data_IF_524219866415
#
_entry.id   IF_524219866415
#
_cell.length_a   1.000
_cell.length_b   1.000
_cell.length_c   1.000
_cell.angle_alpha   90.00
_cell.angle_beta   90.00
_cell.angle_gamma   90.00
#
_symmetry.space_group_name_H-M   'P 1'
#
loop_
_entity.id
_entity.type
_entity.pdbx_description
1 polymer ?
#
# COMPACT_ATOMS: atom_id res chain seq x y z
N UNK A 1 -22.27 5.44 -13.49
CA UNK A 1 -21.01 5.43 -13.63
C UNK A 1 -20.56 4.91 -12.53
N UNK A 2 -19.81 4.01 -12.08
CA UNK A 2 -19.64 3.20 -11.02
C UNK A 2 -18.58 4.49 -11.10
N UNK A 3 -17.93 4.16 -9.26
CA UNK A 3 -16.47 5.11 -8.65
C UNK A 3 -15.89 4.65 -8.54
N UNK A 4 -14.35 4.63 -9.59
CA UNK A 4 -13.23 3.61 -9.13
C UNK A 4 -12.28 3.89 -7.86
N UNK A 5 -12.25 3.23 -7.12
CA UNK A 5 -11.25 3.55 -5.82
C UNK A 5 -10.18 2.19 -6.24
N UNK A 6 -9.00 2.54 -5.57
CA UNK A 6 -8.09 2.31 -5.79
C UNK A 6 -7.34 2.24 -4.47
N UNK A 7 -7.61 0.66 -3.76
CA UNK A 7 -6.72 0.52 -2.35
C UNK A 7 -5.52 -0.27 -1.97
N UNK A 8 -4.66 0.29 -1.45
CA UNK A 8 -3.46 -0.79 -0.97
C UNK A 8 -3.23 -0.93 0.35
N UNK A 9 -4.40 -2.05 0.58
CA UNK A 9 -3.67 -2.93 1.41
C UNK A 9 -2.56 -3.06 1.85
N UNK A 10 -1.83 -2.35 2.36
CA UNK A 10 -0.39 -2.92 2.98
C UNK A 10 -0.18 -3.48 4.77
N UNK A 11 0.61 -3.70 4.86
CA UNK A 11 0.76 -4.28 6.37
C UNK A 11 0.99 -3.60 7.33
N UNK A 12 1.67 -2.04 7.13
CA UNK A 12 1.75 -1.30 8.07
C UNK A 12 0.27 -0.17 8.37
N UNK A 13 0.40 0.60 6.76
CA UNK A 13 -0.80 1.79 6.21
C UNK A 13 -1.56 1.03 5.05
N UNK A 14 -2.68 1.04 5.65
CA UNK A 14 -4.07 1.23 4.63
C UNK A 14 -4.06 2.47 3.68
N UNK A 15 -4.58 2.76 2.61
CA UNK A 15 -4.32 3.92 1.92
C UNK A 15 -4.83 3.69 0.70
N UNK A 16 -5.53 5.03 0.11
CA UNK A 16 -6.40 4.80 -1.06
C UNK A 16 -6.02 6.49 -1.57
N UNK A 17 -5.94 6.79 -2.25
CA UNK A 17 -5.59 7.56 -3.22
C UNK A 17 -5.36 9.50 -2.65
N UNK A 18 -6.85 9.36 -1.49
CA UNK A 18 -6.82 10.62 -0.49
C UNK A 18 -6.29 10.28 0.70
N UNK A 19 -6.39 8.92 1.83
CA UNK A 19 -6.43 8.49 2.85
C UNK A 19 -5.32 7.66 3.37
N UNK A 20 -4.92 8.01 4.73
CA UNK A 20 -4.09 6.63 4.92
C UNK A 20 -3.92 6.74 6.27
N UNK A 21 -4.14 5.31 6.66
CA UNK A 21 -4.38 5.20 7.98
C UNK A 21 -3.59 3.93 8.41
N UNK A 22 -3.43 3.60 9.98
CA UNK A 22 -2.38 2.12 10.16
C UNK A 22 -3.25 1.35 10.54
N UNK A 23 -2.93 -0.21 10.29
CA UNK A 23 -4.21 -1.29 9.85
C UNK A 23 -4.50 -1.45 11.33
N UNK A 24 -4.03 -1.24 12.09
CA UNK A 24 -4.64 -1.30 13.67
C UNK A 24 -5.98 -1.43 13.75
N UNK A 25 -6.79 -2.80 14.09
CA UNK A 25 -8.02 -2.86 13.98
C UNK A 25 -8.55 -3.98 15.23
N UNK A 26 -9.71 -3.32 15.81
CA UNK A 26 -10.34 -4.02 16.98
C UNK A 26 -11.69 -4.46 16.66
N UNK A 27 -12.24 -5.52 16.99
CA UNK A 27 -13.79 -6.12 16.84
C UNK A 27 -14.33 -6.24 18.32
N UNK A 28 -15.73 -5.49 18.18
CA UNK A 28 -16.26 -5.94 19.61
C UNK A 28 -17.52 -6.01 19.73
N UNK A 29 -18.55 -6.63 20.49
CA UNK A 29 -19.76 -6.72 20.14
C UNK A 29 -20.59 -5.78 20.60
N UNK A 30 -19.84 -4.22 21.31
CA UNK A 30 -20.65 -3.01 21.63
C UNK A 30 -19.70 -2.00 21.28
N UNK A 31 -20.20 -1.14 20.82
CA UNK A 31 -19.84 0.03 20.16
C UNK A 31 -18.81 0.60 21.20
N UNK A 32 -17.25 0.98 21.12
CA UNK A 32 -16.37 2.04 21.83
C UNK A 32 -16.76 3.50 21.68
N UNK A 33 -16.87 4.19 22.51
CA UNK A 33 -17.33 5.25 22.58
C UNK A 33 -16.01 6.54 22.20
N UNK A 34 -14.88 6.05 22.40
CA UNK A 34 -13.93 6.74 22.49
C UNK A 34 -12.95 6.63 20.83
N UNK A 35 -13.86 5.96 19.94
CA UNK A 35 -13.04 5.56 18.82
C UNK A 35 -13.52 6.79 18.26
N UNK A 36 -12.71 7.47 16.89
CA UNK A 36 -12.31 8.65 15.96
C UNK A 36 -13.12 7.80 15.02
N UNK A 37 -12.84 6.68 14.71
CA UNK A 37 -13.62 5.72 13.32
C UNK A 37 -13.77 4.56 14.07
N UNK A 38 -15.25 4.44 13.87
CA UNK A 38 -16.31 3.64 14.56
C UNK A 38 -16.91 2.99 13.50
N UNK A 39 -17.25 1.50 12.90
CA UNK A 39 -17.96 1.19 12.13
C UNK A 39 -18.61 0.20 12.89
N UNK A 40 -19.82 0.13 11.89
CA UNK A 40 -21.12 -1.13 12.63
C UNK A 40 -20.88 -2.36 11.38
N UNK A 41 -20.75 -3.13 11.44
CA UNK A 41 -21.26 -4.09 10.21
C UNK A 41 -22.06 -5.27 10.99
N UNK A 42 -22.48 -5.70 10.45
CA UNK A 42 -23.94 -6.74 10.94
C UNK A 42 -23.89 -6.51 12.31
N UNK A 43 -23.47 -7.03 13.17
CA UNK A 43 -23.77 -7.13 14.69
C UNK A 43 -21.88 -7.31 15.12
N UNK A 44 -21.60 -6.54 14.97
CA UNK A 44 -19.81 -6.15 14.89
C UNK A 44 -19.98 -4.66 15.03
N UNK A 45 -18.87 -3.99 15.99
CA UNK A 45 -18.31 -3.09 15.86
C UNK A 45 -16.94 -2.82 15.92
N UNK A 46 -16.54 -2.52 14.65
CA UNK A 46 -15.16 -1.98 14.47
C UNK A 46 -14.47 -1.04 14.81
N UNK A 47 -13.09 -1.02 15.09
CA UNK A 47 -12.55 0.81 15.36
C UNK A 47 -10.86 0.05 14.66
N UNK A 48 -10.87 1.86 14.19
CA UNK A 48 -9.03 1.63 13.78
C UNK A 48 -8.43 2.28 15.35
N UNK A 49 -7.32 1.86 14.93
CA UNK A 49 -6.42 1.88 16.19
C UNK A 49 -5.15 2.78 15.66
N UNK A 50 -4.27 3.90 16.24
CA UNK A 50 -3.32 4.41 15.71
C UNK A 50 -2.10 3.54 16.21
N UNK A 51 -2.30 2.07 15.93
CA UNK A 51 -1.23 1.56 15.79
C UNK A 51 -0.97 0.45 14.04
N UNK A 52 -0.45 -0.07 14.19
CA UNK A 52 -0.11 -1.56 12.68
C UNK A 52 -0.36 -2.34 13.54
N UNK A 53 -1.47 -3.10 12.85
CA UNK A 53 -1.97 -4.75 12.97
C UNK A 53 -0.17 -5.75 13.34
N UNK A 54 0.01 -6.84 13.75
CA UNK A 54 0.50 -7.60 13.24
C UNK A 54 0.67 -8.24 11.77
N UNK A 55 2.26 -8.27 11.55
CA UNK A 55 2.28 -9.09 9.85
C UNK A 55 1.34 -9.90 9.35
N UNK A 56 0.98 -9.85 8.47
CA UNK A 56 -0.20 -11.00 7.83
C UNK A 56 0.32 -11.27 6.53
N UNK A 57 1.22 -12.39 6.05
CA UNK A 57 1.33 -12.96 4.59
C UNK A 57 0.66 -12.84 3.91
N UNK A 58 -1.16 -13.98 4.15
CA UNK A 58 -1.83 -14.40 3.34
C UNK A 58 -3.33 -13.50 4.25
N UNK A 59 -3.80 -11.99 3.02
CA UNK A 59 -4.29 -11.33 3.79
C UNK A 59 -6.35 -12.33 3.47
N UNK A 60 -6.15 -13.27 2.96
CA UNK A 60 -6.79 -14.22 2.85
C UNK A 60 -7.53 -14.99 4.07
N UNK A 61 -6.65 -15.30 5.04
CA UNK A 61 -7.11 -15.78 6.40
C UNK A 61 -7.39 -15.28 6.83
N UNK A 62 -7.88 -13.82 7.20
CA UNK A 62 -8.94 -12.83 8.39
C UNK A 62 -9.62 -12.03 7.66
N UNK A 63 -10.62 -11.52 7.92
CA UNK A 63 -11.40 -10.49 7.47
C UNK A 63 -10.91 -9.04 7.48
N UNK A 64 -9.45 -8.96 8.50
CA UNK A 64 -9.00 -7.36 8.44
C UNK A 64 -8.81 -7.12 7.45
N UNK A 65 -8.49 -7.81 5.99
CA UNK A 65 -8.60 -7.16 4.92
C UNK A 65 -9.63 -6.49 4.31
N UNK A 66 -10.91 -7.28 3.99
CA UNK A 66 -12.41 -6.65 3.68
C UNK A 66 -12.69 -5.59 4.75
N UNK A 67 -12.38 -5.16 6.69
CA UNK A 67 -13.26 -4.23 7.54
C UNK A 67 -12.33 -3.41 6.96
N UNK A 68 -10.69 -3.08 6.71
CA UNK A 68 -10.21 -2.22 6.30
C UNK A 68 -10.33 -1.66 5.39
N UNK A 69 -10.62 -2.41 4.06
CA UNK A 69 -10.89 -1.92 2.74
C UNK A 69 -12.68 -1.34 3.03
N UNK A 70 -13.30 -1.45 3.63
CA UNK A 70 -14.64 -0.52 3.84
C UNK A 70 -15.01 0.51 4.15
N UNK A 71 -13.52 0.84 5.53
CA UNK A 71 -12.58 1.83 6.04
C UNK A 71 -12.15 2.64 5.17
N UNK A 72 -11.65 2.56 4.53
CA UNK A 72 -10.81 2.62 3.37
C UNK A 72 -11.84 3.45 2.30
N UNK A 73 -12.65 2.71 1.68
CA UNK A 73 -13.92 3.35 0.62
C UNK A 73 -14.88 4.18 1.62
N UNK A 74 -15.27 4.43 2.66
CA UNK A 74 -15.91 5.46 3.44
C UNK A 74 -15.15 6.67 3.57
N UNK A 75 -14.09 6.28 4.10
CA UNK A 75 -13.35 8.08 3.96
C UNK A 75 -12.77 8.31 2.41
N UNK A 76 -12.27 7.58 2.02
CA UNK A 76 -12.09 8.30 0.04
C UNK A 76 -13.47 9.11 -0.34
N UNK A 77 -14.83 8.05 -0.37
CA UNK A 77 -16.08 8.50 -0.45
C UNK A 77 -16.23 10.11 0.22
N UNK A 78 -16.04 10.11 1.70
CA UNK A 78 -15.86 11.44 1.95
C UNK A 78 -15.09 12.25 1.66
N UNK A 79 -13.96 11.99 1.73
CA UNK A 79 -12.92 12.89 1.25
C UNK A 79 -13.16 13.55 -0.43
N UNK A 80 -13.56 12.61 -1.28
CA UNK A 80 -14.21 12.81 -2.61
C UNK A 80 -15.25 14.13 -2.44
N UNK A 81 -16.60 13.55 -1.54
CA UNK A 81 -17.24 14.45 -1.33
C UNK A 81 -17.43 15.93 -0.94
N UNK A 82 -16.36 16.21 -0.36
CA UNK A 82 -15.79 17.32 0.32
C UNK A 82 -14.58 18.01 -0.76
N UNK A 83 -14.16 17.42 -1.68
CA UNK A 83 -13.57 18.05 -2.28
C UNK A 83 -14.16 18.30 -3.63
N UNK A 84 -15.51 17.93 -3.63
CA UNK A 84 -16.62 18.43 -4.98
C UNK A 84 -16.57 17.43 -6.12
N UNK A 85 -15.81 16.30 -5.96
CA UNK A 85 -15.14 15.22 -7.03
C UNK A 85 -16.24 14.52 -7.44
N UNK A 86 -17.33 13.83 -5.83
CA UNK A 86 -18.95 13.42 -6.63
C UNK A 86 -19.44 13.71 -5.72
N UNK A 87 -20.75 13.46 -5.66
CA UNK A 87 -22.34 14.05 -5.30
C UNK A 87 -22.35 13.45 -4.23
N UNK A 88 -22.86 14.20 -3.23
CA UNK A 88 -22.89 13.04 -1.95
C UNK A 88 -24.54 12.45 -2.29
N UNK A 89 -24.72 11.63 -1.82
CA UNK A 89 -26.22 11.02 -2.01
C UNK A 89 -26.42 10.33 -0.72
N UNK A 90 -27.76 11.10 -0.40
CA UNK A 90 -28.71 11.10 0.97
C UNK A 90 -28.87 10.02 1.50
N UNK A 91 -28.62 8.95 0.32
CA UNK A 91 -29.11 7.23 0.92
C UNK A 91 -27.67 6.64 1.39
N UNK A 92 -26.41 7.31 0.94
CA UNK A 92 -25.26 6.44 0.99
C UNK A 92 -25.54 5.49 0.05
N UNK A 93 -25.79 5.61 -0.81
CA UNK A 93 -25.66 4.62 -1.81
C UNK A 93 -24.48 4.62 -2.85
N UNK A 94 -23.61 4.12 -3.22
CA UNK A 94 -22.95 4.34 -4.14
C UNK A 94 -22.18 3.01 -5.22
N UNK A 95 -21.90 2.74 -6.44
CA UNK A 95 -21.28 1.87 -6.78
C UNK A 95 -19.69 1.64 -7.08
N UNK A 96 -19.18 1.15 -6.92
CA UNK A 96 -17.75 1.00 -6.81
C UNK A 96 -17.42 0.11 -7.54
N UNK A 97 -16.28 0.20 -8.68
CA UNK A 97 -15.07 -0.56 -8.89
C UNK A 97 -13.59 -0.53 -8.02
N UNK A 98 -13.52 -1.58 -7.40
CA UNK A 98 -12.37 -1.75 -6.60
C UNK A 98 -10.77 -2.08 -7.78
N UNK A 99 -10.19 -1.17 -7.01
CA UNK A 99 -8.29 -1.70 -7.51
C UNK A 99 -7.86 -1.89 -6.30
N UNK A 100 -7.11 -3.24 -6.27
CA UNK A 100 -6.55 -3.76 -5.13
C UNK A 100 -4.86 -4.67 -5.59
N UNK A 101 -3.96 -3.84 -4.97
CA UNK A 101 -2.47 -4.67 -5.41
C UNK A 101 -2.18 -5.87 -4.39
N UNK A 102 -1.10 -6.30 -4.88
CA UNK A 102 -0.59 -7.71 -4.19
C UNK A 102 0.84 -7.27 -4.54
N UNK A 103 1.96 -7.86 -3.89
CA UNK A 103 3.32 -7.61 -4.16
C UNK A 103 3.66 -8.36 -5.58
N UNK A 104 4.42 -8.31 -6.71
CA UNK A 104 4.67 -8.18 -7.76
C UNK A 104 4.75 -10.06 -8.03
N UNK A 105 5.57 -10.99 -6.76
CA UNK A 105 5.54 -11.86 -6.47
C UNK A 105 4.46 -12.49 -6.44
N UNK A 106 3.50 -12.19 -5.85
CA UNK A 106 2.14 -12.89 -5.12
C UNK A 106 1.51 -12.34 -6.92
N UNK A 107 2.03 -12.22 -7.67
CA UNK A 107 1.02 -12.72 -9.13
C UNK A 107 1.21 -13.83 -9.48
N UNK A 108 2.46 -14.55 -9.62
CA UNK A 108 2.54 -15.61 -9.85
C UNK A 108 2.43 -17.00 -8.70
N UNK A 109 2.41 -16.58 -7.08
CA UNK A 109 2.63 -17.54 -6.18
C UNK A 109 1.47 -17.98 -5.72
N UNK A 110 1.88 -20.05 -6.43
CA UNK A 110 0.39 -20.64 -6.50
C UNK A 110 0.33 -21.21 -5.24
N UNK A 111 -0.78 -21.61 -4.08
CA UNK A 111 -0.93 -22.61 -3.54
C UNK A 111 -1.31 -24.20 -3.82
N UNK A 112 -1.64 -25.23 -2.63
CA UNK A 112 -1.89 -26.40 -3.28
C UNK A 112 -2.90 -26.79 -4.12
N UNK A 113 -3.74 -25.54 -4.16
CA UNK A 113 -4.90 -25.17 -5.61
C UNK A 113 -4.49 -25.38 -6.59
N UNK A 114 -3.32 -24.69 -6.81
CA UNK A 114 -2.65 -24.04 -7.86
C UNK A 114 -3.28 -22.66 -8.42
N UNK A 115 -3.97 -21.93 -7.45
CA UNK A 115 -4.83 -21.15 -8.09
C UNK A 115 -3.66 -19.73 -7.77
N UNK A 116 -3.06 -18.91 -8.43
CA UNK A 116 -2.41 -17.46 -8.21
C UNK A 116 -2.77 -16.62 -7.25
N UNK A 117 -2.11 -16.09 -6.27
CA UNK A 117 -2.42 -15.54 -4.76
C UNK A 117 -3.40 -14.42 -5.63
N UNK A 118 -3.12 -13.47 -6.55
CA UNK A 118 -3.60 -12.54 -6.81
C UNK A 118 -5.34 -13.29 -7.28
N UNK A 119 -5.82 -13.93 -7.37
CA UNK A 119 -6.79 -14.76 -7.96
C UNK A 119 -7.69 -15.41 -6.74
N UNK A 120 -6.71 -15.47 -5.95
CA UNK A 120 -7.43 -16.19 -4.49
C UNK A 120 -8.12 -15.01 -3.94
N UNK A 121 -7.36 -14.05 -3.62
CA UNK A 121 -7.62 -12.66 -2.95
C UNK A 121 -8.07 -11.84 -3.76
N UNK A 122 -8.83 -11.84 -4.79
CA UNK A 122 -10.00 -11.71 -5.45
C UNK A 122 -11.16 -11.95 -5.00
N UNK A 123 -11.48 -13.06 -5.22
CA UNK A 123 -12.33 -14.37 -5.09
C UNK A 123 -12.33 -14.12 -4.01
N UNK A 124 -11.32 -13.70 -2.67
CA UNK A 124 -11.66 -13.98 -0.81
C UNK A 124 -12.78 -12.40 -1.07
N UNK A 125 -12.73 -11.09 -1.39
CA UNK A 125 -13.20 -10.09 -1.71
C UNK A 125 -15.02 -10.36 -2.18
N UNK A 126 -14.77 -11.00 -3.38
CA UNK A 126 -16.27 -11.87 -4.04
C UNK A 126 -17.11 -13.18 -2.74
N UNK A 127 -16.16 -13.41 -1.96
CA UNK A 127 -16.87 -14.32 -0.92
C UNK A 127 -17.05 -13.29 0.54
N UNK A 128 -16.49 -12.43 0.27
CA UNK A 128 -16.92 -11.09 1.65
C UNK A 128 -17.83 -10.60 1.47
N UNK A 129 -17.83 -10.34 0.49
CA UNK A 129 -19.62 -9.49 -0.52
C UNK A 129 -20.60 -10.36 -0.91
N UNK A 130 -20.34 -11.54 -0.49
CA UNK A 130 -21.13 -12.74 -0.59
C UNK A 130 -21.48 -12.70 0.77
N UNK A 131 -21.08 -12.71 1.72
CA UNK A 131 -20.99 -13.09 3.07
C UNK A 131 -21.74 -12.07 3.89
N UNK A 132 -21.26 -10.51 3.38
CA UNK A 132 -21.68 -9.73 4.37
C UNK A 132 -22.83 -8.87 3.47
N UNK A 133 -23.02 -9.21 1.71
CA UNK A 133 -23.96 -8.03 0.79
C UNK A 133 -25.81 -8.85 1.22
N UNK A 134 -26.30 -7.89 1.06
CA UNK A 134 -27.53 -7.94 1.15
C UNK A 134 -28.05 -8.06 -0.79
N UNK A 135 -28.81 -9.24 -0.97
CA UNK A 135 -29.36 -8.81 -2.34
C UNK A 135 -30.20 -7.70 -2.46
N UNK A 136 -30.07 -7.32 -3.85
CA UNK A 136 -30.82 -6.15 -4.61
C UNK A 136 -31.34 -6.87 -5.90
N UNK A 137 -32.14 -5.97 -6.17
CA UNK A 137 -32.20 -6.04 -7.97
C UNK A 137 -30.91 -5.47 -8.67
N UNK A 138 -29.99 -4.69 -8.36
CA UNK A 138 -28.92 -4.08 -8.88
C UNK A 138 -27.56 -5.39 -8.33
N UNK A 139 -27.82 -6.35 -7.86
CA UNK A 139 -26.70 -7.27 -6.61
C UNK A 139 -26.41 -7.51 -5.22
N UNK A 140 -25.51 -7.59 -5.10
CA UNK A 140 -24.91 -7.77 -3.55
C UNK A 140 -24.62 -6.26 -3.01
N UNK A 141 -24.92 -5.80 -2.43
CA UNK A 141 -24.92 -4.55 -1.65
C UNK A 141 -24.09 -5.14 0.17
N UNK A 142 -23.81 -4.45 0.36
CA UNK A 142 -22.50 -3.85 1.38
C UNK A 142 -23.13 -2.99 2.16
N UNK A 143 -24.47 -3.44 3.24
CA UNK A 143 -24.07 -2.58 4.69
C UNK A 143 -23.63 -2.36 5.64
N UNK A 144 -22.91 -0.70 5.97
CA UNK A 144 -22.37 -1.03 6.73
C UNK A 144 -22.78 0.54 7.63
N UNK A 145 -22.95 1.01 8.74
CA UNK A 145 -22.41 2.49 9.11
C UNK A 145 -21.23 3.02 9.94
N UNK A 146 -20.35 4.09 9.39
CA UNK A 146 -19.31 4.35 9.80
C UNK A 146 -19.53 6.13 10.54
N UNK A 147 -19.01 5.70 11.90
CA UNK A 147 -19.39 7.45 12.51
C UNK A 147 -21.26 7.93 12.15
N UNK A 148 -21.74 7.41 12.43
CA UNK A 148 -23.00 7.75 12.76
C UNK A 148 -24.00 7.73 11.10
N UNK A 149 -22.93 7.48 9.84
CA UNK A 149 -23.59 7.66 8.44
C UNK A 149 -23.35 6.40 8.18
N UNK A 150 -25.08 6.06 7.45
CA UNK A 150 -25.14 4.27 6.67
C UNK A 150 -24.22 4.53 5.32
N UNK A 151 -24.10 3.55 5.14
CA UNK A 151 -23.54 3.32 3.50
C UNK A 151 -23.92 2.03 3.29
N UNK A 152 -24.19 1.94 1.81
CA UNK A 152 -25.21 0.94 1.13
C UNK A 152 -23.86 0.52 -0.47
N UNK A 153 -23.24 -0.28 0.09
CA UNK A 153 -21.82 0.31 -1.46
C UNK A 153 -22.13 -1.15 -2.29
N UNK A 154 -22.54 -1.23 -3.73
CA UNK A 154 -22.14 -2.01 -4.72
C UNK A 154 -20.84 -2.23 -5.37
N UNK A 155 -20.79 -3.47 -4.78
CA UNK A 155 -19.05 -3.32 -5.40
C UNK A 155 -19.08 -4.39 -7.06
N UNK A 156 -19.58 -3.58 -8.05
CA UNK A 156 -19.57 -4.15 -9.06
C UNK A 156 -18.20 -5.45 -9.63
N UNK A 157 -16.92 -4.64 -8.93
CA UNK A 157 -16.21 -5.46 -9.66
C UNK A 157 -14.69 -5.27 -8.83
N UNK A 158 -13.71 -6.24 -9.29
CA UNK A 158 -12.79 -6.26 -7.89
C UNK A 158 -11.03 -6.40 -8.92
N UNK A 159 -10.84 -5.70 -8.96
CA UNK A 159 -9.72 -5.91 -10.14
C UNK A 159 -7.72 -6.05 -9.23
N UNK A 160 -7.32 -6.99 -9.16
CA UNK A 160 -6.03 -7.10 -8.61
C UNK A 160 -4.72 -6.68 -9.34
N UNK A 161 -3.58 -6.06 -8.78
CA UNK A 161 -2.52 -5.51 -9.68
C UNK A 161 -1.45 -5.51 -9.14
N UNK A 162 -0.19 -6.23 -9.93
CA UNK A 162 1.00 -5.85 -9.24
C UNK A 162 1.54 -4.70 -8.28
N UNK A 163 1.87 -4.55 -7.06
CA UNK A 163 2.03 -2.75 -6.61
C UNK A 163 3.72 -2.63 -7.43
N UNK A 164 4.44 -1.59 -7.05
CA UNK A 164 5.23 -1.01 -7.55
C UNK A 164 5.09 -0.62 -9.15
N UNK A 165 4.66 -1.77 -10.09
CA UNK A 165 4.16 -1.37 -11.54
C UNK A 165 2.46 -0.45 -11.67
N UNK A 166 2.14 -0.31 -10.95
CA UNK A 166 0.62 0.14 -10.70
C UNK A 166 0.69 1.87 -9.89
N UNK A 167 1.77 1.68 -8.82
CA UNK A 167 2.78 3.20 -8.38
C UNK A 167 3.14 3.71 -9.81
N UNK A 168 3.93 3.65 -10.58
CA UNK A 168 4.43 3.66 -11.57
C UNK A 168 3.56 4.58 -12.81
N UNK A 169 2.62 3.92 -12.87
CA UNK A 169 1.52 3.98 -14.00
C UNK A 169 0.67 5.12 -14.24
N UNK A 170 0.35 5.80 -12.61
CA UNK A 170 0.35 7.39 -13.11
C UNK A 170 1.51 8.57 -13.37
N UNK A 171 2.76 7.85 -12.87
CA UNK A 171 3.81 9.00 -12.94
C UNK A 171 4.81 8.81 -14.66
N UNK A 172 4.44 7.54 -15.32
CA UNK A 172 4.91 7.47 -16.60
C UNK A 172 5.16 8.25 -17.78
N UNK A 173 4.54 9.31 -17.94
CA UNK A 173 4.49 10.58 -18.41
C UNK A 173 5.65 11.49 -18.12
N UNK A 174 5.92 11.64 -16.91
CA UNK A 174 6.96 12.02 -16.28
C UNK A 174 8.05 11.78 -15.86
N UNK A 175 8.32 10.58 -16.15
CA UNK A 175 9.52 9.59 -16.59
C UNK A 175 9.96 9.48 -17.92
N UNK A 176 9.50 9.51 -18.67
CA UNK A 176 9.76 9.73 -20.14
C UNK A 176 11.55 9.37 -20.41
N UNK A 177 12.26 9.75 -19.48
CA UNK A 177 14.12 9.63 -19.37
C UNK A 177 14.17 7.66 -19.55
N UNK A 178 13.19 7.31 -18.59
CA UNK A 178 13.49 5.72 -18.61
C UNK A 178 12.95 5.16 -19.74
N UNK A 179 12.34 5.96 -20.56
CA UNK A 179 12.29 5.14 -21.98
C UNK A 179 13.87 4.76 -22.69
N UNK A 180 14.07 5.78 -22.44
CA UNK A 180 15.59 5.71 -23.14
C UNK A 180 16.69 4.91 -22.99
N UNK A 181 16.37 3.72 -21.46
CA UNK A 181 16.98 2.44 -21.27
C UNK A 181 16.32 1.54 -21.06
N UNK A 182 16.76 0.20 -21.94
CA UNK A 182 15.60 -0.87 -22.09
C UNK A 182 14.92 -1.24 -21.19
N UNK A 183 15.90 -1.43 -20.19
CA UNK A 183 15.15 -2.06 -18.78
C UNK A 183 15.76 -1.02 -17.30
N UNK A 184 14.85 -0.68 -16.20
CA UNK A 184 14.81 0.25 -15.17
C UNK A 184 14.41 -0.67 -14.33
N UNK A 185 14.73 -0.42 -12.72
CA UNK A 185 14.08 -0.99 -11.41
C UNK A 185 13.07 -0.16 -10.99
N UNK A 186 11.85 -0.94 -10.57
CA UNK A 186 10.88 -0.22 -9.56
C UNK A 186 11.40 -0.82 -8.28
N UNK A 187 11.92 0.19 -7.10
CA UNK A 187 11.99 -0.52 -5.64
C UNK A 187 10.92 0.24 -4.93
N UNK A 188 10.61 -0.29 -4.65
CA UNK A 188 8.93 -0.70 -3.33
C UNK A 188 9.40 -0.77 -2.28
N UNK A 189 9.59 0.55 -0.95
CA UNK A 189 10.18 0.22 0.10
C UNK A 189 9.13 0.76 1.10
N UNK A 190 8.45 -0.62 1.63
CA UNK A 190 7.16 -0.57 2.33
C UNK A 190 7.34 -0.64 4.08
N UNK A 191 6.48 -1.31 4.32
CA UNK A 191 6.82 -1.51 6.01
C UNK A 191 7.31 -2.42 6.49
N UNK A 192 7.26 -3.30 5.62
CA UNK A 192 7.63 -5.09 6.04
C UNK A 192 8.81 -5.17 5.20
N UNK A 193 8.66 -4.88 3.92
CA UNK A 193 8.98 -5.80 2.58
C UNK A 193 9.68 -4.35 1.97
N UNK A 194 10.80 -4.59 1.16
CA UNK A 194 10.95 -3.80 0.18
C UNK A 194 10.90 -5.35 -1.23
N UNK A 195 9.47 -4.07 -2.49
CA UNK A 195 9.60 -5.26 -3.25
C UNK A 195 10.15 -4.60 -4.22
N UNK A 196 11.07 -5.63 -5.53
CA UNK A 196 11.97 -4.78 -6.99
C UNK A 196 11.17 -5.59 -7.87
N UNK A 197 10.92 -4.84 -8.85
CA UNK A 197 10.40 -4.85 -10.22
C UNK A 197 11.45 -4.50 -11.55
N UNK A 198 11.66 -5.69 -12.19
CA UNK A 198 12.45 -4.85 -13.66
C UNK A 198 10.82 -4.65 -14.55
N UNK A 199 11.23 -3.35 -14.96
CA UNK A 199 10.51 -2.81 -16.18
C UNK A 199 11.38 -3.16 -16.99
N UNK A 200 10.72 -3.69 -18.87
CA UNK A 200 11.85 -3.99 -19.83
C UNK A 200 10.72 -3.81 -20.86
N UNK A 201 11.53 -2.81 -21.33
CA UNK A 201 10.36 -2.64 -22.86
C UNK A 201 9.29 -1.71 -22.38
N UNK A 202 8.61 -0.82 -21.38
CA UNK A 202 7.87 -0.41 -20.54
C UNK A 202 6.91 -1.42 -20.14
N UNK A 203 7.09 -2.83 -20.04
CA UNK A 203 5.88 -3.73 -19.69
C UNK A 203 6.44 -4.34 -18.21
N UNK A 204 5.77 -4.76 -17.20
CA UNK A 204 6.53 -5.49 -15.79
C UNK A 204 7.15 -7.06 -16.06
N UNK A 205 8.17 -7.15 -15.58
CA UNK A 205 8.62 -8.38 -15.84
C UNK A 205 8.66 -9.37 -14.56
N UNK A 206 7.26 -9.70 -14.23
CA UNK A 206 6.68 -10.37 -13.26
C UNK A 206 7.32 -11.30 -12.80
N UNK A 207 7.75 -12.20 -13.79
CA UNK A 207 9.19 -13.07 -13.61
C UNK A 207 10.51 -12.73 -12.57
N UNK A 208 10.93 -11.49 -12.94
CA UNK A 208 11.74 -10.99 -12.23
C UNK A 208 11.77 -10.09 -11.07
N UNK A 209 10.44 -10.60 -10.46
CA UNK A 209 10.08 -9.69 -9.18
C UNK A 209 10.89 -10.65 -7.57
N UNK A 210 10.58 -9.90 -6.68
CA UNK A 210 11.41 -10.43 -5.72
C UNK A 210 10.68 -9.21 -4.56
N UNK A 211 10.68 -9.71 -3.28
CA UNK A 211 10.14 -9.05 -2.13
C UNK A 211 11.15 -9.97 -0.99
N UNK A 212 11.55 -8.52 -0.19
CA UNK A 212 13.06 -8.59 0.60
C UNK A 212 12.33 -8.26 2.16
N UNK A 213 12.41 -9.05 2.94
CA UNK A 213 11.87 -8.70 4.34
C UNK A 213 13.33 -7.19 5.14
N UNK A 214 13.13 -6.54 4.21
CA UNK A 214 14.03 -5.20 4.73
C UNK A 214 13.31 -3.89 4.46
N UNK A 215 11.89 -3.76 4.61
CA UNK A 215 10.84 -2.65 4.95
C UNK A 215 11.31 -1.90 6.08
N UNK A 216 10.89 -0.82 6.37
CA UNK A 216 11.15 0.21 7.37
C UNK A 216 11.01 -0.55 8.85
N UNK A 217 10.37 -1.00 8.98
CA UNK A 217 10.15 -1.90 10.14
C UNK A 217 11.84 -2.30 10.73
N UNK A 218 11.93 -3.08 9.98
CA UNK A 218 13.84 -3.61 10.33
C UNK A 218 14.52 -2.91 10.01
N UNK A 219 14.61 -1.79 9.37
CA UNK A 219 15.27 -0.69 9.52
C UNK A 219 15.21 0.04 10.49
N UNK A 220 14.23 0.41 11.19
CA UNK A 220 13.88 0.84 12.61
C UNK A 220 14.97 0.40 13.92
N UNK A 221 14.18 -0.79 13.42
CA UNK A 221 14.57 -1.98 14.49
C UNK A 221 16.14 -2.43 14.54
N UNK A 222 17.20 -2.27 13.92
CA UNK A 222 18.30 -2.07 13.30
C UNK A 222 18.88 -0.62 13.86
N UNK A 223 18.69 0.57 13.44
CA UNK A 223 18.79 1.77 14.26
C UNK A 223 18.48 1.55 16.06
N UNK A 224 17.35 1.32 15.98
CA UNK A 224 17.49 1.24 17.75
C UNK A 224 18.54 0.30 18.11
N UNK A 225 18.98 -0.57 17.75
CA UNK A 225 20.18 -1.67 18.10
C UNK A 225 21.21 -0.70 18.42
N UNK A 226 21.55 0.33 17.42
CA UNK A 226 22.61 1.01 17.16
C UNK A 226 22.79 2.41 18.48
N UNK A 227 21.69 2.68 18.51
CA UNK A 227 21.29 4.34 19.62
C UNK A 227 20.51 3.81 20.56
N UNK A 228 20.21 2.71 21.20
CA UNK A 228 19.43 2.66 22.38
C UNK A 228 18.29 2.22 22.09
N UNK A 229 17.23 1.21 23.03
CA UNK A 229 16.27 0.64 22.83
C UNK A 229 15.34 1.51 23.36
N UNK A 230 15.63 2.69 24.29
CA UNK A 230 14.96 3.60 24.63
C UNK A 230 14.26 4.28 23.76
N UNK A 231 14.03 4.51 22.33
CA UNK A 231 13.69 5.27 21.52
C UNK A 231 12.60 4.41 20.61
N UNK A 232 11.39 4.60 20.83
CA UNK A 232 10.07 4.34 20.23
C UNK A 232 10.34 4.62 18.36
N UNK A 233 9.72 3.31 17.74
CA UNK A 233 9.73 3.39 16.35
C UNK A 233 9.17 4.63 15.70
N UNK A 234 7.94 5.27 16.35
CA UNK A 234 7.64 6.71 15.41
C UNK A 234 8.75 7.71 16.05
N UNK A 235 9.59 7.52 17.11
CA UNK A 235 10.46 8.96 17.47
C UNK A 235 11.61 8.67 16.42
N UNK A 236 12.44 7.36 16.36
CA UNK A 236 13.30 6.96 14.83
C UNK A 236 12.68 7.79 13.23
N UNK A 237 11.57 7.04 13.49
CA UNK A 237 10.58 7.56 11.66
C UNK A 237 10.46 9.07 11.97
N UNK A 238 9.91 9.78 13.11
CA UNK A 238 9.83 11.08 12.98
C UNK A 238 11.33 12.08 12.92
N UNK A 239 12.79 11.50 13.27
CA UNK A 239 13.82 12.01 13.00
C UNK A 239 14.16 11.83 11.56
N UNK A 240 13.69 10.31 10.75
CA UNK A 240 14.10 10.32 9.60
C UNK A 240 13.49 11.25 8.82
N UNK A 241 12.05 11.63 9.05
CA UNK A 241 11.16 12.41 8.24
C UNK A 241 10.93 13.27 8.61
N UNK A 242 12.46 14.16 8.72
CA UNK A 242 12.54 15.98 9.55
C UNK A 242 11.74 16.62 10.23
N UNK A 243 10.70 15.69 11.07
CA UNK A 243 9.92 16.30 12.08
C UNK A 243 10.90 16.30 13.45
N UNK A 244 10.69 17.92 13.75
CA UNK A 244 11.11 18.21 15.03
C UNK A 244 11.14 17.30 16.04
N UNK A 245 12.19 16.56 16.51
CA UNK A 245 12.26 15.75 18.07
C UNK A 245 13.52 16.60 18.62
N UNK A 246 13.99 16.50 19.48
CA UNK A 246 14.92 16.98 20.57
C UNK A 246 15.38 16.40 21.21
N UNK A 247 16.27 15.71 20.28
CA UNK A 247 17.72 14.47 20.24
C UNK A 247 19.02 15.20 20.34
N UNK A 248 19.57 14.89 21.10
CA UNK A 248 21.49 14.98 21.30
C UNK A 248 21.95 14.69 19.77
N UNK A 249 22.59 15.79 19.09
CA UNK A 249 23.60 15.91 18.24
C UNK A 249 24.21 14.38 17.59
N UNK A 250 24.70 13.80 18.67
CA UNK A 250 25.20 12.47 19.10
C UNK A 250 24.10 11.40 18.33
N UNK A 251 23.06 11.13 19.06
CA UNK A 251 22.13 10.74 18.77
C UNK A 251 21.52 10.63 17.50
N UNK A 252 21.60 11.54 16.56
CA UNK A 252 20.96 12.08 15.57
C UNK A 252 21.69 11.74 14.10
N UNK A 253 23.35 11.93 14.18
CA UNK A 253 24.80 11.31 13.75
C UNK A 253 23.79 9.91 13.61
N UNK A 254 24.33 9.00 14.67
CA UNK A 254 23.94 7.55 14.84
C UNK A 254 22.71 7.25 14.28
N UNK A 255 21.67 8.03 14.09
CA UNK A 255 20.51 7.54 13.48
C UNK A 255 20.61 7.72 11.97
N UNK A 256 21.32 8.78 11.92
CA UNK A 256 21.72 8.90 10.22
C UNK A 256 22.56 7.41 9.27
N UNK A 257 23.79 7.50 10.06
CA UNK A 257 24.90 6.60 10.04
C UNK A 257 24.28 5.08 9.54
N UNK A 258 23.33 4.95 10.74
CA UNK A 258 22.67 3.61 11.01
C UNK A 258 21.54 3.31 9.74
N UNK A 259 21.13 4.42 9.12
CA UNK A 259 19.99 4.28 8.56
C UNK A 259 21.01 3.79 6.98
N UNK A 260 21.91 4.84 6.53
CA UNK A 260 22.69 4.44 5.31
C UNK A 260 23.56 3.32 5.37
N UNK A 261 24.09 2.93 6.79
CA UNK A 261 24.34 1.06 6.70
C UNK A 261 23.51 0.04 6.64
N UNK A 262 22.45 0.47 7.35
CA UNK A 262 21.29 -0.42 6.89
C UNK A 262 20.98 -0.15 5.29
N UNK A 263 20.73 0.70 4.29
CA UNK A 263 20.47 0.72 3.53
C UNK A 263 21.65 0.01 2.10
N UNK A 264 22.64 0.25 2.94
CA UNK A 264 24.06 -0.34 1.80
C UNK A 264 24.02 -1.87 2.18
N UNK A 265 23.84 -2.45 3.33
CA UNK A 265 24.28 -3.61 3.87
C UNK A 265 23.05 -4.75 3.76
N UNK A 266 21.66 -4.04 3.50
CA UNK A 266 20.69 -4.96 3.16
C UNK A 266 20.06 -4.73 2.03
N UNK A 267 19.36 -3.52 1.46
CA UNK A 267 19.02 -2.78 0.24
C UNK A 267 20.30 -3.27 -1.27
N UNK A 268 21.19 -2.51 -1.44
CA UNK A 268 22.00 -2.15 -2.03
C UNK A 268 23.03 -3.59 -2.36
N UNK A 269 23.61 -4.13 -1.40
CA UNK A 269 24.35 -5.57 -1.44
C UNK A 269 23.19 -6.84 -2.00
N UNK A 270 22.24 -7.00 -1.04
CA UNK A 270 21.12 -7.65 -1.78
C UNK A 270 20.99 -7.90 -3.32
N UNK A 271 20.74 -6.49 -3.31
CA UNK A 271 20.73 -6.47 -5.19
C UNK A 271 21.69 -6.93 -5.94
N UNK A 272 22.95 -6.26 -5.60
CA UNK A 272 24.15 -6.31 -6.04
C UNK A 272 24.65 -8.41 -6.19
N UNK A 273 23.81 -9.17 -5.14
CA UNK A 273 23.88 -10.13 -4.66
C UNK A 273 22.83 -11.22 -6.17
N UNK A 274 22.14 -10.14 -6.00
CA UNK A 274 20.76 -10.75 -7.13
C UNK A 274 21.30 -10.48 -8.98
N UNK A 275 22.41 -9.99 -9.03
CA UNK A 275 22.94 -9.77 -10.41
C UNK A 275 22.62 -8.20 -10.71
N UNK A 276 22.07 -7.29 -9.71
CA UNK A 276 21.33 -6.09 -9.77
C UNK A 276 22.61 -5.19 -9.65
N UNK A 277 22.79 -4.12 -10.59
CA UNK A 277 23.87 -3.22 -10.21
C UNK A 277 23.46 -2.16 -10.50
N UNK A 278 22.93 -1.53 -9.54
CA UNK A 278 22.76 -0.03 -9.54
C UNK A 278 23.40 0.98 -10.20
N UNK A 279 24.56 1.08 -10.73
CA UNK A 279 25.52 2.13 -11.51
C UNK A 279 25.00 1.86 -12.86
N UNK A 280 24.51 0.59 -13.38
CA UNK A 280 24.01 0.40 -14.71
C UNK A 280 22.52 0.08 -14.95
N UNK A 281 21.55 0.10 -14.13
CA UNK A 281 20.64 -0.12 -14.07
C UNK A 281 19.69 1.12 -13.35
N UNK A 282 19.03 1.71 -14.15
CA UNK A 282 18.43 2.85 -13.40
C UNK A 282 17.26 2.60 -12.42
N UNK A 283 16.85 2.89 -11.35
CA UNK A 283 15.98 3.05 -10.57
C UNK A 283 15.07 3.99 -9.97
N UNK A 284 13.83 3.49 -9.85
CA UNK A 284 12.59 4.54 -9.38
C UNK A 284 12.47 3.76 -8.09
N UNK A 285 12.53 4.58 -7.13
CA UNK A 285 12.33 4.63 -5.90
C UNK A 285 11.17 5.00 -5.40
N UNK A 286 10.24 4.25 -4.86
CA UNK A 286 8.65 4.35 -4.17
C UNK A 286 7.94 3.70 -3.06
N UNK A 287 7.15 4.03 -2.41
CA UNK A 287 6.50 3.51 -1.03
C UNK A 287 6.92 4.39 -0.32
N UNK A 288 6.72 4.01 1.44
CA UNK A 288 6.63 4.98 2.36
C UNK A 288 7.94 5.63 3.03
N UNK A 289 9.01 3.81 2.68
CA UNK A 289 10.32 3.78 2.76
C UNK A 289 11.75 4.54 2.11
N UNK A 290 11.03 4.55 1.22
CA UNK A 290 12.04 5.54 0.41
C UNK A 290 12.58 6.66 0.62
N UNK A 291 11.38 7.46 1.35
CA UNK A 291 11.10 8.83 1.49
C UNK A 291 12.35 8.71 2.58
N UNK A 292 12.16 8.16 3.74
CA UNK A 292 13.50 7.71 4.89
C UNK A 292 14.29 7.47 4.38
N UNK A 293 14.92 6.73 3.38
CA UNK A 293 16.24 6.63 2.50
C UNK A 293 16.41 7.54 1.73
N UNK A 294 16.01 8.61 0.76
CA UNK A 294 16.64 9.20 -0.28
C UNK A 294 17.94 9.70 0.25
N UNK A 295 18.36 10.71 1.25
CA UNK A 295 19.67 10.81 1.81
C UNK A 295 20.62 9.66 1.83
N UNK A 296 20.37 8.43 1.56
CA UNK A 296 21.40 7.57 1.68
C UNK A 296 21.17 6.92 0.38
N UNK A 297 20.03 7.02 -0.72
CA UNK A 297 19.93 6.91 -2.12
C UNK A 297 20.67 8.23 -2.91
N UNK A 298 20.39 8.99 -2.61
CA UNK A 298 20.72 10.15 -3.23
C UNK A 298 23.05 10.31 -2.69
N UNK A 299 23.07 9.57 -1.32
CA UNK A 299 24.59 9.69 -1.50
C UNK A 299 25.50 8.73 -1.25
N UNK A 300 25.06 7.62 -2.24
CA UNK A 300 25.19 6.43 -2.67
C UNK A 300 25.97 6.07 -3.60
N UNK A 301 27.65 5.69 -3.56
CA UNK A 301 28.39 5.53 -4.69
C UNK A 301 27.89 4.55 -5.44
N UNK A 302 27.25 3.43 -4.96
CA UNK A 302 26.67 2.41 -5.96
C UNK A 302 25.42 2.55 -7.18
N UNK A 303 24.77 3.89 -6.84
CA UNK A 303 23.66 4.28 -7.90
C UNK A 303 23.80 5.52 -8.82
N UNK A 304 24.12 5.02 -9.78
CA UNK A 304 24.09 6.08 -10.58
C UNK A 304 22.79 6.96 -11.22
N UNK A 305 21.26 6.34 -11.25
CA UNK A 305 19.95 6.99 -11.37
C UNK A 305 19.84 6.41 -11.26
N UNK A 306 19.21 7.45 -10.29
CA UNK A 306 17.94 6.83 -9.28
C UNK A 306 16.52 7.90 -9.00
N UNK A 307 15.13 8.08 -9.36
CA UNK A 307 14.35 8.45 -9.22
C UNK A 307 13.38 8.29 -8.53
N UNK A 308 12.34 9.37 -8.03
CA UNK A 308 11.54 8.95 -6.78
C UNK A 308 10.22 9.46 -7.31
N UNK A 309 9.45 8.40 -6.65
CA UNK A 309 8.01 8.62 -6.82
C UNK A 309 7.49 9.20 -5.27
N UNK A 310 7.21 10.27 -4.86
CA UNK A 310 7.56 10.59 -3.23
C UNK A 310 5.62 11.01 -3.56
N UNK A 311 4.67 10.43 -3.93
CA UNK A 311 3.61 9.88 -3.85
C UNK A 311 3.19 8.78 -2.91
N UNK A 312 3.08 8.51 -1.75
CA UNK A 312 3.37 7.14 -0.84
C UNK A 312 1.43 6.67 -1.07
N UNK A 313 0.49 7.39 -1.78
CA UNK A 313 -0.46 6.87 -2.65
C UNK A 313 -0.85 6.27 -3.81
N UNK A 314 0.98 6.16 -4.26
CA UNK A 314 0.89 6.14 -5.86
C UNK A 314 0.29 4.45 -6.57
N UNK A 315 0.42 3.64 -5.62
CA UNK A 315 -0.06 2.48 -5.55
C UNK A 315 -1.60 2.22 -5.91
N UNK A 316 -2.20 3.43 -4.53
CA UNK A 316 -3.71 3.01 -4.55
C UNK A 316 -4.41 4.19 -5.57
N UNK A 317 -3.53 4.60 -6.65
CA UNK A 317 -3.97 5.70 -7.70
C UNK A 317 -3.74 4.93 -8.79
N UNK A 318 -2.52 4.09 -8.56
CA UNK A 318 -2.20 3.79 -10.09
C UNK A 318 -3.44 2.28 -10.24
N UNK A 319 -3.73 1.66 -8.99
CA UNK A 319 -4.71 0.59 -8.89
C UNK A 319 -6.25 1.07 -9.51
N UNK A 320 -6.41 2.41 -9.10
CA UNK A 320 -7.66 3.06 -9.50
C UNK A 320 -7.95 3.34 -10.75
N UNK A 321 -6.79 3.66 -11.67
CA UNK A 321 -7.01 3.96 -13.56
C UNK A 321 -6.41 2.30 -14.16
N UNK A 322 -5.75 1.41 -12.97
CA UNK A 322 -5.71 0.21 -14.07
C UNK A 322 -7.01 -0.29 -14.00
N UNK A 323 -8.17 -0.22 -13.02
CA UNK A 323 -9.39 -0.96 -12.84
C UNK A 323 -10.17 -0.29 -13.33
N UNK A 324 -9.77 1.19 -13.82
CA UNK A 324 -10.83 1.86 -14.57
C UNK A 324 -10.48 1.38 -16.32
N UNK A 325 -9.60 1.21 -16.43
CA UNK A 325 -8.79 1.03 -17.89
C UNK A 325 -9.34 -0.86 -17.70
N UNK A 326 -9.59 -1.58 -17.07
CA UNK A 326 -9.99 -2.93 -17.23
C UNK A 326 -11.38 -2.93 -17.15
N UNK A 327 -11.80 -2.26 -16.59
CA UNK A 327 -13.04 -2.42 -16.64
C UNK A 327 -13.71 -1.51 -17.87
N UNK A 328 -13.23 -0.43 -18.26
CA UNK A 328 -13.66 -0.51 -19.67
C UNK A 328 -13.46 -1.82 -20.57
N UNK A 329 -12.26 -2.09 -20.80
CA UNK A 329 -12.21 -3.13 -21.68
C UNK A 329 -13.24 -4.15 -21.17
N UNK A 330 -13.64 -4.91 -20.41
CA UNK A 330 -14.95 -6.02 -19.74
C UNK A 330 -16.00 -5.65 -20.10
N UNK A 331 -15.91 -4.47 -20.24
CA UNK A 331 -17.57 -4.10 -20.80
C UNK A 331 -17.61 -3.54 -22.43
N UNK A 332 -16.96 -3.26 -23.46
CA UNK A 332 -16.69 -3.37 -24.49
C UNK A 332 -17.35 -4.20 -25.66
#
# INVERSE_FOLDING_TARGET
>A
MPIFIGIDNGNFNQKSRSTVFKTGLVTNDKPNPFSADLMQLGNKYHSLLNERAPYEKDKTKSERAFILTLFALAKEIESRISKGLIKENETGSYQVVLGLGVPPEHMLLEDESREPYHKRFQNYFFNKINEYGVQTEYGKVVQFNYNQKDYSILIEDVFVFPQAFSAYVPFKKHLQELDDFPRFLLVDIGGFTTDVLEVKDGKPDINSSRSEDFGVIRMVDYIRRKVGKSYKEDDIVAVLSSKSLKVPQTVLDNIHAARDEYFQNHIVANLLEQGVDLNVVPAVFLGGGSLLLKASVENSKNISNATFISDISANATGYEQLAQSAYAKKHK
#
